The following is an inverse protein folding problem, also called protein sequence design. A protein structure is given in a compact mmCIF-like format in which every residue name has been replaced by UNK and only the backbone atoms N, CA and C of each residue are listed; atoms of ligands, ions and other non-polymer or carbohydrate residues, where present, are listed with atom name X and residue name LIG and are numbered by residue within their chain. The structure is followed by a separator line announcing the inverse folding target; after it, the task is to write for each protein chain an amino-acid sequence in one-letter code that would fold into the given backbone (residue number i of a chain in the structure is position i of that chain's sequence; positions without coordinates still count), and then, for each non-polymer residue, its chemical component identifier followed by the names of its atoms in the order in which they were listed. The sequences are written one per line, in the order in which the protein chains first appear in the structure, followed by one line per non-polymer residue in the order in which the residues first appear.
data_IF_718155247591
#
_entry.id   IF_718155247591
#
_cell.length_a   1.000
_cell.length_b   1.000
_cell.length_c   1.000
_cell.angle_alpha   90.00
_cell.angle_beta   90.00
_cell.angle_gamma   90.00
#
_symmetry.space_group_name_H-M   'P 1'
#
loop_
_entity.id
_entity.type
_entity.pdbx_description
1 polymer ?
#
# COMPACT_ATOMS: atom_id res chain seq x y z
N UNK A 1 1.00 -13.98 -3.42
CA UNK A 1 1.18 -12.97 -2.39
C UNK A 1 0.05 -11.91 -2.59
N UNK A 2 0.90 -11.20 -3.53
CA UNK A 2 -0.06 -9.96 -4.55
C UNK A 2 -0.03 -8.86 -3.08
N UNK A 3 1.78 -8.48 -2.82
CA UNK A 3 1.50 -7.21 -1.81
C UNK A 3 0.75 -7.82 -0.11
N UNK A 4 -0.14 -8.54 0.14
CA UNK A 4 -0.90 -8.53 0.81
C UNK A 4 0.11 -8.33 2.10
N UNK A 5 0.15 -7.76 2.97
CA UNK A 5 0.97 -8.07 4.41
C UNK A 5 0.36 -8.97 5.19
N UNK A 6 -0.80 -8.92 5.33
CA UNK A 6 -1.47 -9.92 6.06
C UNK A 6 -1.38 -11.58 5.89
N UNK A 7 -1.09 -11.75 4.59
CA UNK A 7 -0.57 -12.79 4.18
C UNK A 7 0.60 -13.24 4.50
N UNK A 8 1.64 -12.34 3.81
CA UNK A 8 3.10 -12.39 4.55
C UNK A 8 3.28 -12.57 5.80
N UNK A 9 2.92 -12.05 6.66
CA UNK A 9 2.64 -12.60 8.00
C UNK A 9 2.23 -13.60 8.51
N UNK A 10 1.34 -14.42 7.87
CA UNK A 10 1.31 -15.80 7.53
C UNK A 10 1.99 -16.78 7.16
N UNK A 11 2.17 -16.58 6.13
CA UNK A 11 4.10 -17.50 5.69
C UNK A 11 4.99 -17.18 6.32
N UNK A 12 5.26 -16.23 7.23
CA UNK A 12 6.58 -16.01 7.72
C UNK A 12 6.01 -16.65 9.13
N UNK A 13 5.16 -16.70 9.31
CA UNK A 13 4.62 -17.43 10.88
C UNK A 13 4.55 -19.05 10.31
N UNK A 14 4.38 -19.37 9.30
CA UNK A 14 4.14 -21.13 8.48
C UNK A 14 5.02 -21.81 9.39
N UNK A 15 6.28 -21.32 9.36
CA UNK A 15 7.51 -22.13 9.68
C UNK A 15 7.45 -22.91 11.31
N UNK A 16 7.22 -22.17 11.93
CA UNK A 16 6.75 -22.15 13.35
C UNK A 16 5.80 -22.80 13.56
N UNK A 17 5.07 -22.33 13.12
CA UNK A 17 3.40 -23.16 13.41
C UNK A 17 3.61 -24.91 12.70
N UNK A 18 3.72 -25.07 11.35
CA UNK A 18 3.91 -26.06 10.65
C UNK A 18 5.56 -27.07 11.10
N UNK A 19 5.75 -26.33 12.39
CA UNK A 19 7.52 -26.83 12.63
C UNK A 19 8.12 -27.70 11.35
N UNK A 20 8.57 -26.85 10.30
CA UNK A 20 8.73 -26.97 9.03
C UNK A 20 10.23 -26.26 8.81
N UNK A 21 11.41 -26.67 8.46
CA UNK A 21 13.09 -26.06 8.63
C UNK A 21 12.57 -25.36 7.40
N UNK A 22 12.41 -25.16 6.48
CA UNK A 22 12.22 -24.65 5.39
C UNK A 22 10.69 -24.19 4.51
N UNK A 23 10.00 -23.31 4.08
CA UNK A 23 9.04 -22.05 3.40
C UNK A 23 9.42 -21.83 2.49
N UNK A 24 8.71 -22.47 0.90
CA UNK A 24 9.01 -22.04 -0.03
C UNK A 24 7.58 -21.49 -0.64
N UNK A 25 7.70 -20.07 -0.98
CA UNK A 25 6.46 -19.17 -1.71
C UNK A 25 6.76 -19.72 -3.01
N UNK A 26 6.14 -20.58 -3.95
CA UNK A 26 6.61 -20.54 -5.56
C UNK A 26 5.58 -19.44 -6.32
N UNK A 27 5.44 -18.16 -5.71
CA UNK A 27 4.74 -16.98 -6.67
C UNK A 27 4.92 -16.12 -6.17
N UNK A 28 4.56 -14.97 -6.74
CA UNK A 28 4.52 -13.88 -6.54
C UNK A 28 4.77 -13.36 -5.49
N UNK A 29 5.33 -12.20 -5.38
CA UNK A 29 5.01 -11.37 -3.74
C UNK A 29 4.74 -9.86 -4.49
N UNK A 30 4.82 -9.14 -5.49
CA UNK A 30 4.66 -8.05 -5.64
C UNK A 30 2.97 -7.14 -5.42
N UNK A 31 2.87 -6.08 -4.61
CA UNK A 31 1.61 -5.87 -4.85
C UNK A 31 0.80 -4.91 -6.27
N UNK A 32 -0.02 -5.09 -6.36
CA UNK A 32 -1.01 -4.45 -7.18
C UNK A 32 -0.74 -3.35 -8.13
N UNK A 33 -0.96 -1.56 -7.32
CA UNK A 33 -0.81 -0.71 -8.03
C UNK A 33 -0.35 0.39 -6.18
N UNK A 34 0.06 1.14 -6.55
CA UNK A 34 0.06 2.41 -5.48
C UNK A 34 -1.71 3.17 -5.80
N UNK A 35 -1.39 3.49 -4.03
CA UNK A 35 -2.85 4.11 -3.94
C UNK A 35 -2.10 5.19 -3.03
N UNK A 36 -2.34 6.54 -3.83
CA UNK A 36 -2.33 7.73 -3.52
C UNK A 36 -3.01 8.17 -2.65
N UNK A 37 -3.12 8.40 -1.45
CA UNK A 37 -3.27 9.54 0.08
C UNK A 37 -3.16 11.21 -0.10
N UNK A 38 -4.06 11.46 -0.71
CA UNK A 38 -3.57 13.06 -0.81
C UNK A 38 -3.87 14.22 0.07
N UNK A 39 -2.50 14.28 1.32
CA UNK A 39 -2.60 15.72 2.18
C UNK A 39 -3.81 16.82 1.88
N UNK A 40 -4.65 17.20 2.60
CA UNK A 40 -5.63 18.64 1.42
C UNK A 40 -5.02 19.76 2.72
N UNK A 41 -5.36 20.92 2.55
CA UNK A 41 -5.03 22.36 3.09
C UNK A 41 -5.70 22.00 4.65
N UNK A 42 -6.57 21.65 5.37
CA UNK A 42 -7.24 21.44 5.88
C UNK A 42 -6.39 20.45 7.41
N UNK A 43 -6.01 20.10 6.63
CA UNK A 43 -5.22 18.85 7.47
C UNK A 43 -5.89 17.69 7.61
N UNK A 44 -6.89 17.24 6.52
CA UNK A 44 -7.35 16.13 6.49
C UNK A 44 -6.87 15.31 4.63
N UNK A 45 -7.17 14.03 4.58
CA UNK A 45 -6.28 12.83 3.59
C UNK A 45 -7.60 12.44 3.07
N UNK A 46 -7.17 12.66 1.86
CA UNK A 46 -7.94 12.25 0.30
C UNK A 46 -8.33 10.89 -0.19
N UNK A 47 -8.32 9.98 0.28
CA UNK A 47 -7.97 8.57 -0.34
C UNK A 47 -9.20 8.20 -1.46
N UNK A 48 -8.69 7.71 -2.43
CA UNK A 48 -9.63 6.93 -3.20
C UNK A 48 -9.06 5.68 -3.97
N UNK A 49 -9.63 4.39 -3.15
CA UNK A 49 -9.58 3.11 -3.04
C UNK A 49 -10.58 2.04 -3.33
N UNK A 50 -10.75 1.09 -3.85
CA UNK A 50 -11.86 0.14 -4.30
C UNK A 50 -13.17 0.89 -4.79
N UNK A 51 -12.83 1.60 -5.18
CA UNK A 51 -14.50 2.27 -5.48
C UNK A 51 -15.06 3.43 -4.46
N UNK A 52 -14.20 3.48 -3.27
CA UNK A 52 -14.42 4.10 -2.41
C UNK A 52 -13.78 6.16 -2.17
N UNK A 53 -14.16 6.62 -1.92
CA UNK A 53 -13.26 7.73 -1.97
C UNK A 53 -13.91 8.59 -0.35
N UNK A 54 -12.91 8.42 0.64
CA UNK A 54 -13.01 8.52 1.79
C UNK A 54 -12.41 10.11 1.99
N UNK A 55 -12.47 10.59 3.27
CA UNK A 55 -11.62 11.88 3.58
C UNK A 55 -11.66 11.40 5.37
N UNK A 56 -10.27 11.44 5.82
CA UNK A 56 -9.58 10.53 6.37
C UNK A 56 -8.93 11.77 7.80
N UNK A 57 -9.53 11.60 9.05
CA UNK A 57 -8.20 12.55 9.54
C UNK A 57 -7.58 12.09 10.08
N UNK A 58 -6.10 12.36 10.52
CA UNK A 58 -4.80 11.79 10.62
C UNK A 58 -5.16 10.92 11.98
N UNK A 59 -5.65 10.52 12.93
CA UNK A 59 -6.05 9.59 13.26
C UNK A 59 -6.56 8.41 13.00
N UNK A 60 -7.44 8.08 11.62
CA UNK A 60 -7.88 7.60 10.84
C UNK A 60 -7.20 6.95 9.86
N UNK A 61 -5.80 7.95 9.66
CA UNK A 61 -4.84 7.66 8.72
C UNK A 61 -4.14 6.05 8.45
N UNK A 62 -3.61 5.55 9.84
CA UNK A 62 -2.87 4.65 10.04
C UNK A 62 -3.63 3.31 9.61
N UNK A 63 -4.78 3.36 9.93
CA UNK A 63 -5.73 1.85 10.19
C UNK A 63 -5.89 2.29 8.58
N UNK A 64 -6.54 2.99 7.84
CA UNK A 64 -6.39 2.90 6.26
C UNK A 64 -5.63 2.44 5.62
N UNK A 65 -4.14 3.00 5.93
CA UNK A 65 -2.57 2.53 5.59
C UNK A 65 -2.69 1.31 5.73
N UNK A 66 -2.99 0.72 6.94
CA UNK A 66 -3.39 -0.96 7.09
C UNK A 66 -3.88 -1.85 6.24
N UNK A 67 -5.24 -1.02 6.11
CA UNK A 67 -6.10 -1.64 5.65
C UNK A 67 -5.71 -1.46 4.18
N UNK A 68 -5.42 -0.62 3.56
CA UNK A 68 -4.60 -0.88 1.81
C UNK A 68 -3.22 -1.75 1.51
N UNK A 69 -2.28 -1.44 2.51
CA UNK A 69 -1.13 -2.94 3.12
C UNK A 69 -1.38 -4.35 3.12
N UNK A 70 -3.02 -4.33 3.85
CA UNK A 70 -3.28 -5.96 3.81
C UNK A 70 -4.48 -6.33 2.78
N UNK A 71 -4.65 -4.79 2.02
CA UNK A 71 -5.33 -5.45 0.65
C UNK A 71 -4.05 -5.88 -0.56
N UNK A 72 -2.95 -5.91 -0.40
CA UNK A 72 -1.69 -5.74 -1.33
C UNK A 72 -1.50 -4.58 -2.09
N UNK A 73 -2.14 -3.50 -1.93
CA UNK A 73 -1.62 -2.42 -2.72
C UNK A 73 -0.66 -1.31 -1.61
N UNK A 74 -0.15 -0.03 -2.49
CA UNK A 74 1.20 0.19 -1.40
C UNK A 74 0.38 1.72 -1.43
N UNK A 75 0.04 1.99 -0.03
CA UNK A 75 -0.29 3.21 0.06
C UNK A 75 1.16 4.36 0.13
N UNK A 76 0.37 5.79 -0.78
CA UNK A 76 1.44 6.79 -0.37
C UNK A 76 0.95 7.82 -0.76
N UNK A 77 1.43 8.55 0.72
CA UNK A 77 1.08 9.94 0.94
C UNK A 77 2.04 10.80 0.88
N UNK A 78 0.95 11.58 0.07
CA UNK A 78 1.66 12.98 -1.07
C UNK A 78 0.61 14.15 -0.73
N UNK A 79 1.38 15.39 -1.10
CA UNK A 79 0.29 16.40 -1.35
C UNK A 79 -0.27 16.53 -2.55
N UNK A 80 -1.17 17.68 -2.69
CA UNK A 80 -1.73 17.56 -4.00
C UNK A 80 -0.99 18.03 -5.07
N UNK A 81 0.29 18.92 -5.35
CA UNK A 81 0.99 18.91 -6.08
C UNK A 81 2.09 18.28 -6.76
N UNK A 82 2.46 17.08 -5.55
CA UNK A 82 3.35 15.98 -5.53
C UNK A 82 2.48 14.79 -6.25
N UNK A 83 0.82 15.15 -6.29
CA UNK A 83 0.11 13.91 -6.85
C UNK A 83 -0.24 14.20 -8.14
N UNK A 84 -0.40 15.67 -8.63
CA UNK A 84 -0.35 16.09 -10.10
C UNK A 84 0.50 16.10 -10.97
N UNK A 85 2.31 15.73 -10.20
CA UNK A 85 3.40 15.62 -10.90
C UNK A 85 3.65 14.49 -10.77
N UNK A 86 2.98 13.56 -10.00
CA UNK A 86 3.11 11.72 -10.30
C UNK A 86 2.11 11.70 -11.87
N UNK A 87 1.15 12.36 -11.76
CA UNK A 87 -0.44 11.29 -12.39
C UNK A 87 0.40 12.36 -13.99
N UNK A 88 0.80 13.52 -14.08
CA UNK A 88 1.47 14.12 -15.36
C UNK A 88 2.99 13.06 -15.84
N UNK A 89 3.23 12.26 -15.16
CA UNK A 89 4.82 11.79 -15.37
C UNK A 89 5.04 9.72 -14.98
N UNK A 90 4.75 9.38 -16.07
CA UNK A 90 4.80 7.90 -16.33
C UNK A 90 6.24 7.44 -15.96
N UNK A 91 7.59 8.37 -16.09
CA UNK A 91 8.82 8.00 -15.58
C UNK A 91 9.16 7.58 -13.91
N UNK A 92 8.31 9.23 -13.20
CA UNK A 92 8.13 9.36 -11.70
C UNK A 92 7.78 8.65 -11.25
N UNK A 93 6.63 7.70 -11.85
CA UNK A 93 5.33 6.65 -11.41
C UNK A 93 6.36 5.57 -10.97
N UNK A 94 7.29 5.41 -12.03
CA UNK A 94 7.92 4.15 -12.23
C UNK A 94 8.95 4.21 -11.56
N UNK A 95 9.28 5.05 -11.15
CA UNK A 95 10.73 5.42 -9.79
C UNK A 95 10.53 5.23 -9.10
N UNK A 96 8.92 6.05 -8.64
CA UNK A 96 8.31 5.46 -7.20
C UNK A 96 7.83 4.01 -6.86
N UNK A 97 7.54 3.22 -7.97
CA UNK A 97 7.19 2.04 -7.63
C UNK A 97 8.48 1.32 -7.85
N UNK A 98 9.21 1.75 -8.24
CA UNK A 98 10.82 0.62 -7.82
C UNK A 98 11.48 1.09 -6.52
N UNK A 99 10.87 2.23 -5.59
CA UNK A 99 11.52 2.51 -4.50
C UNK A 99 10.61 2.19 -3.37
N UNK A 100 9.32 1.75 -3.69
CA UNK A 100 8.46 1.03 -2.33
C UNK A 100 8.37 -0.52 -1.89
#
# INVERSE_FOLDING_TARGET
MHGSEKCWKKLVNAGKFYKADVVILGGDITGKMIVPIVEQPNGTYKSAFLERIEFLTKDQLEEHITYIKNTGYYPYCCDENEFKRLEADAEEQHRLFNDL
#
